data_IF_492730722537
#
_entry.id   IF_492730722537
#
_cell.length_a   1.000
_cell.length_b   1.000
_cell.length_c   1.000
_cell.angle_alpha   90.00
_cell.angle_beta   90.00
_cell.angle_gamma   90.00
#
_symmetry.space_group_name_H-M   'P 1'
#
loop_
_entity.id
_entity.type
_entity.pdbx_description
1 polymer ?
#
# COMPACT_ATOMS: atom_id res chain seq x y z
N UNK A 1 42.25 -23.39 -20.52
CA UNK A 1 40.84 -23.93 -20.51
C UNK A 1 39.68 -23.33 -21.00
N UNK A 2 40.21 -21.71 -21.07
CA UNK A 2 39.58 -20.33 -22.23
C UNK A 2 39.02 -20.98 -23.42
N UNK A 3 40.60 -21.63 -23.58
CA UNK A 3 40.72 -21.85 -25.41
C UNK A 3 39.38 -22.97 -26.01
N UNK A 4 39.02 -24.01 -25.19
CA UNK A 4 38.15 -24.83 -25.26
C UNK A 4 36.70 -24.57 -25.24
N UNK A 5 36.39 -23.46 -24.10
CA UNK A 5 34.96 -23.07 -23.85
C UNK A 5 34.78 -22.14 -25.06
N UNK A 6 35.55 -21.50 -25.89
CA UNK A 6 35.12 -20.50 -27.21
C UNK A 6 35.12 -21.46 -27.84
N UNK A 7 35.81 -22.05 -28.59
CA UNK A 7 35.30 -23.25 -29.75
C UNK A 7 34.32 -24.33 -29.13
N UNK A 8 33.92 -24.55 -28.07
CA UNK A 8 32.36 -25.16 -27.42
C UNK A 8 31.14 -24.25 -27.87
N UNK A 9 31.13 -22.85 -27.56
CA UNK A 9 30.47 -21.48 -27.98
C UNK A 9 30.18 -21.69 -28.97
N UNK A 10 31.10 -21.41 -29.96
CA UNK A 10 31.38 -21.53 -31.32
C UNK A 10 30.56 -22.36 -32.27
N UNK A 11 30.35 -23.29 -31.62
CA UNK A 11 30.10 -24.63 -31.72
C UNK A 11 28.37 -24.68 -31.89
N UNK A 12 28.10 -24.71 -30.74
CA UNK A 12 26.42 -24.41 -30.31
C UNK A 12 26.23 -22.73 -29.79
N UNK A 13 26.53 -21.85 -31.02
CA UNK A 13 26.41 -20.38 -31.14
C UNK A 13 24.82 -20.38 -30.83
N UNK A 14 24.08 -20.77 -31.75
CA UNK A 14 22.56 -20.77 -31.68
C UNK A 14 21.70 -21.27 -30.25
N UNK A 15 22.29 -22.25 -29.71
CA UNK A 15 21.40 -22.14 -27.94
C UNK A 15 21.89 -21.61 -27.42
N UNK A 16 23.26 -21.08 -27.27
CA UNK A 16 23.71 -19.94 -26.48
C UNK A 16 23.00 -18.41 -26.92
N UNK A 17 23.32 -18.22 -27.70
CA UNK A 17 22.47 -17.19 -27.81
C UNK A 17 20.96 -17.41 -27.42
N UNK A 18 20.14 -18.29 -27.82
CA UNK A 18 18.63 -18.47 -27.23
C UNK A 18 18.60 -18.20 -25.81
N UNK A 19 19.74 -19.07 -25.61
CA UNK A 19 19.68 -19.14 -23.78
C UNK A 19 19.98 -17.71 -23.24
N UNK A 20 20.63 -17.26 -23.55
CA UNK A 20 20.96 -15.73 -22.82
C UNK A 20 19.75 -14.87 -23.02
N UNK A 21 19.09 -14.53 -24.36
CA UNK A 21 17.68 -14.18 -24.57
C UNK A 21 16.63 -14.50 -23.57
N UNK A 22 16.73 -15.93 -23.12
CA UNK A 22 15.44 -16.28 -22.62
C UNK A 22 16.01 -16.22 -21.22
N UNK A 23 16.74 -16.19 -20.72
CA UNK A 23 17.67 -15.69 -19.47
C UNK A 23 17.10 -13.94 -19.11
N UNK A 24 17.81 -13.21 -20.68
CA UNK A 24 16.96 -11.53 -20.05
C UNK A 24 15.49 -11.69 -20.01
N UNK A 25 14.86 -12.06 -20.74
CA UNK A 25 13.70 -12.30 -21.04
C UNK A 25 12.92 -12.23 -19.32
N UNK A 26 12.97 -13.36 -18.97
CA UNK A 26 12.94 -13.86 -17.44
C UNK A 26 13.11 -12.92 -16.49
N UNK A 27 14.47 -12.09 -16.44
CA UNK A 27 15.02 -11.27 -15.71
C UNK A 27 13.99 -10.00 -15.34
N UNK A 28 13.68 -9.67 -17.47
CA UNK A 28 12.90 -8.43 -17.39
C UNK A 28 11.11 -8.45 -16.63
N UNK A 29 10.84 -10.09 -17.09
CA UNK A 29 9.44 -10.01 -16.56
C UNK A 29 9.81 -10.46 -15.19
N UNK A 30 10.32 -10.69 -14.83
CA UNK A 30 10.11 -10.76 -12.76
C UNK A 30 10.93 -9.20 -12.73
N UNK A 31 11.57 -8.17 -13.07
CA UNK A 31 11.53 -7.31 -12.86
C UNK A 31 10.60 -5.83 -12.88
N UNK A 32 9.60 -6.59 -13.39
CA UNK A 32 8.63 -5.52 -13.77
C UNK A 32 7.62 -5.40 -12.30
N UNK A 33 7.58 -4.64 -11.63
CA UNK A 33 6.95 -4.12 -10.37
C UNK A 33 5.65 -3.98 -10.53
N UNK A 34 4.27 -4.91 -10.20
CA UNK A 34 3.49 -4.64 -10.06
C UNK A 34 2.75 -3.34 -9.32
N UNK A 35 2.16 -2.34 -10.50
CA UNK A 35 1.32 -0.90 -10.06
C UNK A 35 0.26 -0.81 -9.98
N UNK A 36 -0.50 -0.77 -8.86
CA UNK A 36 -2.09 -0.52 -8.77
C UNK A 36 -2.39 1.26 -8.82
N UNK A 37 -3.70 1.45 -9.00
CA UNK A 37 -4.15 2.80 -8.53
C UNK A 37 -4.01 3.07 -6.88
N UNK A 38 -3.61 4.21 -7.26
CA UNK A 38 -3.15 5.09 -5.58
C UNK A 38 -4.96 5.49 -5.06
N UNK A 39 -4.97 5.37 -4.55
CA UNK A 39 -6.20 5.23 -2.96
C UNK A 39 -6.08 7.14 -2.75
N UNK A 40 -5.62 7.66 -2.71
CA UNK A 40 -5.54 9.14 -3.08
C UNK A 40 -6.07 9.80 -4.18
N UNK A 41 -5.16 9.71 -4.81
CA UNK A 41 -5.05 9.76 -6.37
C UNK A 41 -5.53 9.53 -7.27
N UNK A 42 -6.42 9.35 -8.03
CA UNK A 42 -6.65 7.83 -9.34
C UNK A 42 -5.28 8.39 -10.52
N UNK A 43 -5.08 9.11 -10.10
CA UNK A 43 -4.14 9.71 -11.90
C UNK A 43 -2.79 8.95 -11.37
N UNK A 44 -2.30 8.38 -10.17
CA UNK A 44 -0.85 7.94 -9.80
C UNK A 44 -0.96 6.65 -9.86
N UNK A 45 -0.09 5.53 -10.33
CA UNK A 45 0.31 4.41 -10.39
C UNK A 45 0.97 4.24 -9.11
N UNK A 46 0.97 3.45 -8.00
CA UNK A 46 1.89 3.05 -6.66
C UNK A 46 2.18 2.07 -6.85
N UNK A 47 3.37 1.89 -6.16
CA UNK A 47 3.89 0.35 -6.35
C UNK A 47 3.45 -0.15 -5.01
N UNK A 48 3.68 -1.47 -4.47
CA UNK A 48 3.38 -2.61 -3.49
C UNK A 48 3.81 -1.76 -2.13
N UNK A 49 4.69 -1.35 -1.95
CA UNK A 49 5.18 -0.76 -0.58
C UNK A 49 4.71 1.40 -0.38
N UNK A 50 4.67 1.72 -1.66
CA UNK A 50 3.85 2.70 -1.64
C UNK A 50 2.45 2.85 -1.27
N UNK A 51 1.57 1.73 -2.07
CA UNK A 51 0.25 1.18 -1.17
C UNK A 51 -0.13 0.99 0.26
N UNK A 52 1.35 0.38 0.37
CA UNK A 52 1.20 0.13 1.96
C UNK A 52 1.07 0.99 3.12
N UNK A 53 1.94 2.29 2.72
CA UNK A 53 2.13 2.99 3.68
C UNK A 53 0.86 4.32 3.38
N UNK A 54 0.66 4.65 2.14
CA UNK A 54 -0.85 4.87 1.97
C UNK A 54 -1.83 4.37 2.93
N UNK A 55 -1.97 3.26 2.98
CA UNK A 55 -3.38 2.49 3.65
C UNK A 55 -3.20 3.08 5.28
N UNK A 56 -1.46 2.56 5.39
CA UNK A 56 -1.62 2.88 6.61
C UNK A 56 -1.48 4.20 7.55
N UNK A 57 -1.26 5.63 6.65
CA UNK A 57 -1.53 6.78 6.75
C UNK A 57 -3.32 7.09 6.66
N UNK A 58 -4.06 6.30 5.74
CA UNK A 58 -5.17 6.00 5.79
C UNK A 58 -5.82 5.91 7.39
N UNK A 59 -5.65 4.32 7.79
CA UNK A 59 -5.77 4.11 9.24
C UNK A 59 -5.60 4.80 10.34
N UNK A 60 -4.74 5.57 10.06
CA UNK A 60 -4.31 6.26 11.14
C UNK A 60 -5.02 8.11 10.99
N UNK A 61 -5.04 8.06 10.33
CA UNK A 61 -5.95 9.13 10.04
C UNK A 61 -7.57 8.66 10.72
N UNK A 62 -8.04 7.99 10.35
CA UNK A 62 -9.51 7.46 10.70
C UNK A 62 -9.38 7.38 12.21
N UNK A 63 -8.34 6.67 12.57
CA UNK A 63 -8.47 6.48 14.21
C UNK A 63 -8.83 7.72 14.99
N UNK A 64 -7.83 8.81 14.35
CA UNK A 64 -7.86 10.32 14.78
C UNK A 64 -9.47 10.79 14.78
N UNK A 65 -10.07 10.38 13.86
CA UNK A 65 -11.45 11.26 13.69
C UNK A 65 -12.25 10.49 14.37
N UNK A 66 -12.07 8.75 14.48
CA UNK A 66 -12.83 7.94 15.50
C UNK A 66 -12.64 8.33 16.87
N UNK A 67 -11.83 8.52 17.78
CA UNK A 67 -11.24 9.33 18.92
C UNK A 67 -11.83 10.59 18.93
N UNK A 68 -11.81 11.52 17.96
CA UNK A 68 -12.50 12.85 18.12
C UNK A 68 -14.17 12.65 18.31
N UNK A 69 -14.74 12.20 17.42
CA UNK A 69 -16.21 11.55 17.55
C UNK A 69 -16.49 11.18 18.56
N UNK A 70 -16.15 10.22 19.40
CA UNK A 70 -16.14 9.75 20.40
C UNK A 70 -16.35 10.93 21.65
N UNK A 71 -14.99 11.43 21.62
CA UNK A 71 -15.32 12.71 22.90
C UNK A 71 -16.45 13.14 22.83
N UNK A 72 -16.58 14.15 21.18
CA UNK A 72 -17.96 14.38 21.23
C UNK A 72 -19.19 13.86 21.59
N UNK A 73 -19.44 12.59 21.61
CA UNK A 73 -20.85 11.92 22.21
C UNK A 73 -20.51 11.80 23.38
N UNK A 74 -19.39 11.76 24.21
CA UNK A 74 -19.11 11.91 25.55
C UNK A 74 -19.64 13.17 26.18
N UNK A 75 -19.14 14.11 25.06
CA UNK A 75 -19.39 15.61 25.90
C UNK A 75 -20.90 15.19 25.53
N UNK A 76 -21.56 15.62 24.74
CA UNK A 76 -23.16 15.26 24.59
C UNK A 76 -23.72 14.81 25.31
N UNK A 77 -23.55 13.35 25.58
CA UNK A 77 -23.88 12.53 26.94
C UNK A 77 -23.95 13.51 28.44
N UNK A 78 -22.51 13.69 28.55
CA UNK A 78 -22.94 14.52 29.68
C UNK A 78 -23.86 15.92 29.87
N UNK A 79 -23.60 16.82 28.48
CA UNK A 79 -24.97 17.81 28.39
C UNK A 79 -26.39 17.07 28.79
N UNK A 80 -26.82 16.01 27.91
CA UNK A 80 -27.88 15.45 28.20
C UNK A 80 -27.92 15.36 29.16
N UNK A 81 -27.28 14.47 30.27
CA UNK A 81 -27.39 13.96 31.47
C UNK A 81 -27.61 15.19 32.62
N UNK A 82 -27.05 16.22 32.43
CA UNK A 82 -26.87 17.88 33.17
C UNK A 82 -28.48 18.32 32.75
N UNK A 83 -29.04 18.48 31.43
CA UNK A 83 -30.42 19.01 31.08
C UNK A 83 -31.45 17.75 31.63
N UNK A 84 -31.25 16.80 31.74
CA UNK A 84 -32.51 15.67 32.15
C UNK A 84 -32.11 16.24 33.81
N UNK A 85 -31.10 16.48 34.71
CA UNK A 85 -31.02 16.58 36.10
C UNK A 85 -31.50 18.20 36.66
N UNK A 86 -31.65 18.90 35.42
CA UNK A 86 -31.84 20.78 35.67
C UNK A 86 -33.03 20.47 35.46
N UNK A 87 -34.04 19.43 33.97
CA UNK A 87 -35.61 19.48 33.67
C UNK A 87 -36.32 18.40 35.46
N UNK A 88 -35.66 17.33 35.66
CA UNK A 88 -36.15 16.71 36.69
C UNK A 88 -36.26 17.56 38.26
N UNK A 89 -35.23 18.81 37.93
CA UNK A 89 -34.95 19.29 39.79
C UNK A 89 -36.08 20.71 39.98
N UNK A 90 -36.77 20.87 38.50
CA UNK A 90 -37.74 22.40 38.88
C UNK A 90 -36.94 23.05 38.59
N UNK A 91 -36.61 23.40 37.45
CA UNK A 91 -36.14 24.77 36.66
C UNK A 91 -37.44 25.87 37.14
N UNK A 92 -37.88 26.44 37.71
CA UNK A 92 -39.41 27.34 38.60
C UNK A 92 -40.13 25.81 39.25
#
# INVERSE_FOLDING_TARGET
MTKKILVFLNHQRYQVIAGCVCALLTIWGLSCESRVQSLTDPTIKVTREELRIEVDRFLATADIRFKSLDRHDELKALVFDKLIVWSTTGGF
#
